data_IF_551520311857
#
_entry.id   IF_551520311857
#
_cell.length_a   1.000
_cell.length_b   1.000
_cell.length_c   1.000
_cell.angle_alpha   90.00
_cell.angle_beta   90.00
_cell.angle_gamma   90.00
#
_symmetry.space_group_name_H-M   'P 1'
#
loop_
_entity.id
_entity.type
_entity.pdbx_description
1 polymer ?
#
# COMPACT_ATOMS: atom_id res chain seq x y z
N UNK A 1 -63.56 19.71 -16.06
CA UNK A 1 -63.14 21.06 -16.29
C UNK A 1 -62.47 21.31 -14.48
N UNK A 2 -60.74 20.86 -14.97
CA UNK A 2 -60.11 21.64 -14.46
C UNK A 2 -59.99 21.64 -12.51
N UNK A 3 -58.44 21.44 -12.04
CA UNK A 3 -56.83 21.79 -12.23
C UNK A 3 -56.29 20.47 -11.70
N UNK A 4 -55.26 20.46 -12.15
CA UNK A 4 -53.77 19.55 -11.51
C UNK A 4 -53.18 20.78 -11.10
N UNK A 5 -52.86 20.56 -10.07
CA UNK A 5 -51.68 21.45 -8.82
C UNK A 5 -49.95 20.62 -9.27
N UNK A 6 -49.29 21.27 -10.54
CA UNK A 6 -48.44 20.74 -10.78
C UNK A 6 -47.55 21.82 -9.89
N UNK A 7 -47.17 20.11 -8.72
CA UNK A 7 -45.39 20.49 -8.22
C UNK A 7 -44.61 21.24 -8.92
N UNK A 8 -44.06 22.63 -8.92
CA UNK A 8 -43.11 23.25 -9.67
C UNK A 8 -42.23 23.18 -8.57
N UNK A 9 -41.53 22.04 -9.15
CA UNK A 9 -40.53 21.65 -8.31
C UNK A 9 -39.07 22.71 -9.03
N UNK A 10 -38.58 23.66 -8.30
CA UNK A 10 -37.85 25.12 -8.54
C UNK A 10 -36.29 24.11 -8.04
N UNK A 11 -36.38 23.66 -9.52
CA UNK A 11 -34.74 23.67 -10.24
C UNK A 11 -33.94 24.65 -9.30
N UNK A 12 -32.79 25.16 -8.34
CA UNK A 12 -31.60 25.63 -7.75
C UNK A 12 -31.04 25.77 -8.97
N UNK A 13 -31.00 26.80 -9.42
CA UNK A 13 -29.64 27.24 -10.52
C UNK A 13 -28.57 26.94 -9.58
N UNK A 14 -27.76 25.68 -10.03
CA UNK A 14 -26.57 25.64 -9.37
C UNK A 14 -25.86 26.26 -9.93
N UNK A 15 -25.84 27.85 -9.64
CA UNK A 15 -24.18 28.31 -10.11
C UNK A 15 -22.92 27.60 -10.01
N UNK A 16 -22.54 26.67 -11.44
CA UNK A 16 -21.21 26.49 -10.85
C UNK A 16 -20.04 26.91 -10.00
N UNK A 17 -19.91 26.37 -8.93
CA UNK A 17 -19.02 26.72 -7.95
C UNK A 17 -17.75 26.41 -8.65
N UNK A 18 -16.96 27.36 -7.87
CA UNK A 18 -15.43 27.64 -8.56
C UNK A 18 -14.73 26.23 -8.75
N UNK A 19 -13.90 25.53 -9.92
CA UNK A 19 -13.46 24.27 -10.15
C UNK A 19 -12.73 23.68 -9.00
N UNK A 20 -12.23 24.50 -8.39
CA UNK A 20 -11.58 24.45 -7.27
C UNK A 20 -12.44 23.42 -6.19
N UNK A 21 -13.50 24.65 -6.19
CA UNK A 21 -14.57 23.99 -4.86
C UNK A 21 -14.89 22.89 -4.79
N UNK A 22 -15.13 22.23 -6.29
CA UNK A 22 -16.10 21.03 -7.14
C UNK A 22 -14.85 20.03 -6.71
N UNK A 23 -13.59 20.14 -6.95
CA UNK A 23 -12.87 19.54 -6.73
C UNK A 23 -12.13 19.22 -5.43
N UNK A 24 -12.77 20.01 -4.44
CA UNK A 24 -12.28 19.81 -2.86
C UNK A 24 -13.17 18.94 -2.59
N UNK A 25 -14.01 19.28 -2.64
CA UNK A 25 -15.37 18.41 -2.46
C UNK A 25 -15.88 16.88 -2.81
N UNK A 26 -15.28 17.01 -4.26
CA UNK A 26 -15.07 15.44 -4.55
C UNK A 26 -13.77 14.45 -4.01
N UNK A 27 -12.87 15.32 -3.64
CA UNK A 27 -11.58 14.61 -3.10
C UNK A 27 -12.28 14.44 -1.22
N UNK A 28 -12.86 14.96 -0.28
CA UNK A 28 -13.56 14.45 0.74
C UNK A 28 -14.99 13.64 0.83
N UNK A 29 -15.32 13.83 -0.47
CA UNK A 29 -16.42 12.73 -0.51
C UNK A 29 -16.47 11.05 -1.15
N UNK A 30 -14.78 11.18 -1.74
CA UNK A 30 -15.08 10.06 -2.40
C UNK A 30 -13.73 8.97 -1.29
N UNK A 31 -13.00 9.37 -0.18
CA UNK A 31 -12.77 8.77 0.62
C UNK A 31 -14.02 8.21 1.76
N UNK A 32 -14.54 9.12 1.70
CA UNK A 32 -16.49 8.88 2.71
C UNK A 32 -17.15 7.68 2.52
N UNK A 33 -16.62 7.24 0.40
CA UNK A 33 -18.04 6.51 -0.11
C UNK A 33 -17.02 4.88 -0.33
N UNK A 34 -15.63 5.11 0.24
CA UNK A 34 -14.72 3.61 -0.49
C UNK A 34 -14.92 2.82 0.58
N UNK A 35 -15.49 2.98 1.40
CA UNK A 35 -15.81 1.91 2.74
C UNK A 35 -14.43 1.43 2.96
N UNK A 36 -13.30 2.16 3.06
CA UNK A 36 -12.49 2.03 4.18
C UNK A 36 -12.56 2.51 5.16
N UNK A 37 -12.31 1.67 6.34
CA UNK A 37 -12.37 1.61 7.22
C UNK A 37 -11.31 2.94 8.43
N UNK A 38 -11.46 3.39 9.37
CA UNK A 38 -10.89 4.60 10.02
C UNK A 38 -9.48 3.88 10.44
N UNK A 39 -9.35 2.54 10.65
CA UNK A 39 -8.29 1.90 11.34
C UNK A 39 -6.97 1.63 10.07
N UNK A 40 -7.83 2.07 8.69
CA UNK A 40 -7.04 1.94 7.18
C UNK A 40 -5.85 2.65 7.30
N UNK A 41 -4.69 2.23 7.30
CA UNK A 41 -3.01 2.85 7.44
C UNK A 41 -3.03 3.54 6.14
N UNK A 42 -2.96 5.05 6.01
CA UNK A 42 -2.72 5.91 4.70
C UNK A 42 -1.43 5.89 5.35
N UNK A 43 -0.45 6.73 4.34
CA UNK A 43 0.84 8.08 3.95
C UNK A 43 0.26 9.02 5.35
N UNK A 44 0.75 8.69 6.65
CA UNK A 44 0.72 9.83 7.53
C UNK A 44 0.52 11.14 7.25
N UNK A 45 0.86 11.42 5.95
CA UNK A 45 1.52 13.01 5.30
C UNK A 45 0.46 13.30 3.80
N UNK A 46 -0.55 12.37 3.32
CA UNK A 46 -1.21 12.93 2.49
C UNK A 46 -2.29 13.70 2.68
N UNK A 47 -3.14 13.54 4.18
CA UNK A 47 -4.10 13.74 4.34
C UNK A 47 -3.34 15.70 4.72
N UNK A 48 -2.51 16.22 5.09
CA UNK A 48 -2.28 17.31 5.49
C UNK A 48 -1.95 18.34 4.27
N UNK A 49 -2.44 19.61 4.49
CA UNK A 49 -2.21 20.35 3.76
C UNK A 49 -1.44 20.87 2.99
N UNK A 50 -0.65 21.10 2.20
CA UNK A 50 1.11 21.43 2.13
C UNK A 50 1.79 19.88 1.73
N UNK A 51 1.78 18.91 2.34
CA UNK A 51 2.69 17.89 2.08
C UNK A 51 3.06 17.54 0.79
N UNK A 52 4.40 17.68 1.34
CA UNK A 52 6.02 17.38 0.22
C UNK A 52 6.14 16.29 0.49
N UNK A 53 5.51 14.95 -0.51
CA UNK A 53 6.07 13.56 -0.39
C UNK A 53 7.94 13.76 -0.72
N UNK A 54 8.44 12.86 0.65
CA UNK A 54 9.51 13.27 0.36
C UNK A 54 9.98 11.35 0.20
N UNK A 55 11.32 10.93 -0.80
CA UNK A 55 11.78 9.41 -0.81
C UNK A 55 12.06 9.13 1.01
N UNK A 56 12.77 10.09 1.37
CA UNK A 56 12.89 9.28 2.84
C UNK A 56 11.64 9.04 3.64
N UNK A 57 10.69 10.25 3.91
CA UNK A 57 9.39 9.91 4.25
C UNK A 57 9.21 8.69 3.64
N UNK A 58 8.70 8.53 2.34
CA UNK A 58 8.27 7.47 1.69
C UNK A 58 9.08 5.91 2.45
N UNK A 59 10.40 5.79 2.21
CA UNK A 59 11.37 4.79 2.64
C UNK A 59 10.86 4.30 4.31
N UNK A 60 10.69 5.14 4.88
CA UNK A 60 10.51 5.08 6.35
C UNK A 60 9.04 4.13 6.46
N UNK A 61 7.88 4.83 6.26
CA UNK A 61 6.51 4.45 5.87
C UNK A 61 6.28 3.10 5.61
N UNK A 62 7.30 2.79 3.84
CA UNK A 62 6.77 1.78 3.27
C UNK A 62 7.89 0.26 4.54
N UNK A 63 8.84 1.00 5.27
CA UNK A 63 9.37 -0.09 6.19
C UNK A 63 8.93 -0.21 7.19
N UNK A 64 8.43 0.56 8.25
CA UNK A 64 7.32 0.61 8.86
C UNK A 64 6.18 -0.49 8.76
N UNK A 65 5.60 -0.11 7.86
CA UNK A 65 4.29 -1.07 7.45
C UNK A 65 5.13 -2.58 7.06
N UNK A 66 6.13 -2.63 6.59
CA UNK A 66 6.69 -4.29 6.16
C UNK A 66 7.13 -4.84 7.45
N UNK A 67 7.40 -3.66 8.42
CA UNK A 67 7.92 -4.27 9.70
C UNK A 67 6.73 -4.78 10.60
N UNK A 68 6.25 -4.13 10.85
CA UNK A 68 4.49 -4.62 11.14
C UNK A 68 4.43 -6.08 10.75
N UNK A 69 4.22 -6.31 9.44
CA UNK A 69 3.55 -7.50 9.08
C UNK A 69 4.84 -8.47 9.47
N UNK A 70 6.09 -8.37 9.16
CA UNK A 70 7.17 -9.33 9.79
C UNK A 70 6.62 -9.86 11.52
N UNK A 71 6.67 -8.78 11.86
CA UNK A 71 6.47 -8.96 13.44
C UNK A 71 5.32 -9.44 14.26
N UNK A 72 4.56 -9.58 13.38
CA UNK A 72 2.85 -10.20 13.27
C UNK A 72 3.21 -12.25 12.46
N UNK A 73 4.07 -11.74 11.93
CA UNK A 73 4.65 -13.23 11.23
C UNK A 73 5.35 -14.20 11.97
N UNK A 74 6.65 -13.44 12.47
CA UNK A 74 7.19 -14.27 13.95
C UNK A 74 6.71 -14.52 15.00
N UNK A 75 5.59 -13.79 15.40
CA UNK A 75 4.53 -14.38 16.55
C UNK A 75 3.73 -15.05 16.49
N UNK A 76 2.92 -15.44 15.10
CA UNK A 76 2.69 -16.78 14.98
C UNK A 76 3.06 -17.94 14.23
N UNK A 77 4.14 -17.57 13.45
CA UNK A 77 4.91 -19.05 12.82
C UNK A 77 6.11 -19.24 13.92
N UNK A 78 6.26 -18.60 14.57
CA UNK A 78 7.76 -19.15 15.70
C UNK A 78 8.69 -19.44 15.10
N UNK A 79 8.88 -19.27 13.91
CA UNK A 79 10.60 -19.50 12.79
C UNK A 79 11.24 -18.49 13.75
N UNK A 80 12.40 -19.24 13.31
CA UNK A 80 13.56 -18.31 13.78
C UNK A 80 13.88 -17.25 12.91
N UNK A 81 14.48 -16.16 13.21
CA UNK A 81 14.94 -15.55 11.32
C UNK A 81 16.28 -16.15 10.83
N UNK A 82 16.90 -16.91 11.14
CA UNK A 82 17.88 -17.70 10.98
C UNK A 82 17.74 -18.73 10.22
N UNK A 83 16.85 -19.17 10.18
CA UNK A 83 15.76 -20.52 9.08
C UNK A 83 15.85 -20.02 7.83
N UNK A 84 14.99 -18.51 7.99
CA UNK A 84 14.67 -17.83 6.67
C UNK A 84 15.84 -18.01 5.67
N UNK A 85 15.68 -18.50 4.22
CA UNK A 85 17.06 -18.55 3.60
C UNK A 85 16.50 -17.61 2.08
N UNK A 86 15.40 -17.31 2.11
CA UNK A 86 15.01 -16.30 1.01
C UNK A 86 13.99 -15.33 1.71
N UNK A 87 13.79 -14.27 0.78
CA UNK A 87 12.92 -13.00 1.07
C UNK A 87 12.75 -12.44 0.05
N UNK A 88 11.18 -12.31 -0.43
CA UNK A 88 10.72 -11.25 -1.81
C UNK A 88 10.26 -10.25 -0.94
N UNK A 89 10.43 -9.09 -1.20
CA UNK A 89 10.09 -7.73 -0.97
C UNK A 89 9.66 -7.24 -2.42
N UNK A 90 8.14 -6.93 -2.09
CA UNK A 90 7.60 -6.08 -3.09
C UNK A 90 6.93 -4.40 -2.49
N UNK A 91 7.38 -3.85 -3.60
CA UNK A 91 6.73 -2.29 -2.82
C UNK A 91 6.26 -1.43 -4.49
N UNK A 92 5.21 -1.13 -4.63
CA UNK A 92 4.77 -0.75 -6.22
C UNK A 92 5.16 1.05 -6.44
N UNK A 93 5.93 1.94 -5.26
CA UNK A 93 5.74 2.92 -5.22
C UNK A 93 7.46 3.23 -5.17
N UNK A 94 8.25 2.36 -4.37
CA UNK A 94 9.70 2.79 -3.80
C UNK A 94 10.59 1.37 -4.43
N UNK A 95 11.92 2.16 -5.08
CA UNK A 95 12.48 1.54 -5.60
C UNK A 95 13.73 2.44 -5.99
N UNK A 96 13.96 2.59 -4.52
CA UNK A 96 15.13 3.25 -3.67
C UNK A 96 16.43 3.01 -3.49
N UNK A 97 17.93 3.53 -3.41
CA UNK A 97 18.94 3.06 -2.86
C UNK A 97 19.54 3.26 -1.73
N UNK A 98 19.23 2.26 -0.06
CA UNK A 98 19.60 1.30 -0.61
C UNK A 98 17.79 0.55 -0.84
N UNK A 99 17.38 -0.12 -1.77
CA UNK A 99 15.85 -1.29 -2.11
C UNK A 99 15.50 -1.59 -0.32
N UNK A 100 14.12 -1.78 -0.75
CA UNK A 100 13.45 -1.61 0.48
C UNK A 100 13.56 -3.65 0.75
N UNK A 101 14.36 -4.32 0.42
CA UNK A 101 14.79 -5.67 0.29
C UNK A 101 15.49 -5.73 1.22
N UNK A 102 17.14 -4.99 1.22
CA UNK A 102 17.71 -4.99 1.71
C UNK A 102 17.98 -4.18 3.38
N UNK A 103 16.71 -3.52 3.39
CA UNK A 103 16.24 -2.97 5.40
C UNK A 103 15.38 -4.15 5.66
N UNK A 104 15.35 -5.29 5.01
CA UNK A 104 14.02 -6.00 4.92
C UNK A 104 14.97 -7.23 5.79
N UNK A 105 16.59 -7.44 5.38
CA UNK A 105 16.98 -8.36 5.97
C UNK A 105 18.21 -7.74 6.85
N UNK A 106 18.25 -7.36 6.51
CA UNK A 106 19.04 -5.92 8.07
C UNK A 106 17.92 -6.15 9.17
N UNK A 107 16.71 -5.96 8.75
CA UNK A 107 15.98 -6.03 9.93
C UNK A 107 16.13 -7.20 10.64
N UNK A 108 15.84 -8.09 10.27
CA UNK A 108 15.32 -9.81 10.81
C UNK A 108 16.81 -10.43 11.20
N UNK A 109 17.82 -9.76 10.72
CA UNK A 109 19.55 -10.19 10.89
C UNK A 109 19.84 -11.49 10.79
N UNK A 110 19.44 -11.84 9.51
CA UNK A 110 19.30 -13.22 8.89
C UNK A 110 21.07 -13.35 8.37
N UNK A 111 21.55 -14.46 8.14
CA UNK A 111 22.75 -14.38 8.04
C UNK A 111 23.21 -14.16 7.04
N UNK A 112 24.29 -14.47 6.94
CA UNK A 112 25.07 -13.93 5.29
C UNK A 112 24.57 -15.02 3.97
N UNK A 113 23.51 -15.75 4.01
CA UNK A 113 23.11 -16.52 2.86
C UNK A 113 21.56 -16.53 3.23
N UNK A 114 21.39 -15.16 2.97
CA UNK A 114 19.82 -14.68 2.40
C UNK A 114 19.61 -14.58 1.15
N UNK A 115 18.77 -15.05 0.03
CA UNK A 115 18.50 -14.48 -1.45
C UNK A 115 17.33 -13.43 -1.17
N UNK A 116 18.02 -11.88 -1.62
CA UNK A 116 16.96 -11.03 -1.58
C UNK A 116 16.53 -10.56 -2.69
N UNK A 117 15.32 -10.67 -2.83
CA UNK A 117 14.45 -10.32 -4.55
C UNK A 117 13.85 -9.30 -3.96
N UNK A 118 13.93 -7.90 -4.80
CA UNK A 118 13.16 -6.85 -4.59
C UNK A 118 12.31 -6.80 -6.12
N UNK A 119 11.13 -7.03 -6.20
CA UNK A 119 10.71 -6.62 -7.07
C UNK A 119 9.81 -5.20 -7.04
N UNK A 120 9.81 -4.49 -8.15
CA UNK A 120 9.43 -2.83 -8.73
C UNK A 120 8.36 -3.56 -9.73
N UNK A 121 7.45 -2.32 -9.88
CA UNK A 121 6.74 -1.86 -10.83
C UNK A 121 5.51 -3.20 -11.23
N UNK A 122 5.19 -4.35 -10.52
CA UNK A 122 3.73 -5.00 -10.52
C UNK A 122 2.53 -3.99 -10.18
N UNK A 123 2.82 -2.97 -9.12
CA UNK A 123 1.69 -2.43 -8.49
C UNK A 123 1.01 -3.76 -7.54
N UNK A 124 -0.70 -3.55 -7.55
CA UNK A 124 -1.54 -4.09 -7.16
C UNK A 124 -1.33 -5.66 -7.30
N UNK A 125 -0.90 -6.04 -8.38
CA UNK A 125 -0.73 -7.92 -8.49
C UNK A 125 0.35 -8.59 -8.01
N UNK A 126 1.06 -7.66 -7.59
CA UNK A 126 2.13 -7.57 -6.99
C UNK A 126 2.18 -9.17 -5.82
N UNK A 127 0.96 -9.04 -4.95
CA UNK A 127 0.91 -9.85 -4.07
C UNK A 127 0.89 -11.48 -4.64
N UNK A 128 -0.09 -11.67 -5.68
CA UNK A 128 0.02 -12.97 -6.53
C UNK A 128 1.18 -13.67 -6.70
N UNK A 129 2.33 -12.69 -7.72
CA UNK A 129 3.47 -12.54 -8.29
C UNK A 129 4.29 -12.95 -7.30
N UNK A 130 4.46 -12.02 -5.85
CA UNK A 130 5.13 -12.79 -4.94
C UNK A 130 4.89 -14.28 -4.62
N UNK A 131 3.72 -14.33 -3.93
CA UNK A 131 3.69 -15.86 -3.74
C UNK A 131 4.04 -17.14 -4.57
N UNK A 132 3.45 -16.44 -6.45
CA UNK A 132 3.81 -17.54 -7.48
C UNK A 132 5.59 -17.97 -7.79
N UNK A 133 6.02 -16.55 -7.51
CA UNK A 133 7.86 -16.55 -7.46
C UNK A 133 8.70 -17.44 -6.28
N UNK A 134 8.10 -17.09 -4.92
CA UNK A 134 8.24 -18.08 -3.34
C UNK A 134 7.98 -19.17 -3.85
N UNK A 135 6.87 -20.10 -4.72
CA UNK A 135 7.02 -21.30 -5.00
C UNK A 135 7.31 -21.48 -5.89
N UNK A 136 7.91 -21.08 -6.70
CA UNK A 136 9.19 -21.64 -7.97
C UNK A 136 10.18 -21.77 -7.48
N UNK A 137 10.79 -20.62 -6.28
CA UNK A 137 12.10 -20.56 -5.50
C UNK A 137 12.25 -21.72 -4.72
N UNK A 138 10.67 -22.62 -3.72
CA UNK A 138 10.81 -23.16 -3.02
C UNK A 138 11.17 -24.89 -3.69
N UNK A 139 10.32 -24.78 -4.99
CA UNK A 139 10.26 -25.79 -5.54
C UNK A 139 11.88 -26.18 -6.09
N UNK A 140 12.41 -24.98 -6.97
CA UNK A 140 13.92 -24.98 -7.23
C UNK A 140 14.72 -25.30 -5.88
N UNK A 141 14.27 -25.01 -4.66
CA UNK A 141 15.40 -25.61 -3.80
C UNK A 141 15.30 -26.90 -2.81
N UNK A 142 14.18 -27.43 -3.58
CA UNK A 142 13.98 -28.80 -3.12
C UNK A 142 14.80 -29.69 -3.98
N UNK A 143 15.25 -29.10 -5.31
CA UNK A 143 15.70 -30.22 -6.55
C UNK A 143 17.25 -29.87 -6.46
N UNK A 144 17.93 -29.28 -5.28
CA UNK A 144 19.45 -28.81 -4.85
C UNK A 144 20.31 -27.66 -5.70
N UNK A 145 19.24 -26.72 -6.12
CA UNK A 145 20.23 -25.07 -5.88
C UNK A 145 20.28 -25.14 -4.46
#
# INVERSE_FOLDING_TARGET
MTRQRGAKQKRAKDQPGNSKDIATGFQEWAPMKSGIDDDAHSLRGVFHPGYRGSLKWGRQEAFMRTLGAIKGFFVVTRVKSKDIRISVTSCGTLNTTPPPSSMVVNHIKSKHNIHSLNLGGMGVTAGIIVIDLAKGLLDAYALGW
#
